data_IF_354691723302
#
_entry.id   IF_354691723302
#
_cell.length_a   1.000
_cell.length_b   1.000
_cell.length_c   1.000
_cell.angle_alpha   90.00
_cell.angle_beta   90.00
_cell.angle_gamma   90.00
#
_symmetry.space_group_name_H-M   'P 1'
#
loop_
_entity.id
_entity.type
_entity.pdbx_description
1 polymer ?
#
# COMPACT_ATOMS: atom_id res chain seq x y z
N UNK A 1 24.47 -16.73 8.57
CA UNK A 1 25.09 -15.38 8.64
C UNK A 1 24.19 -14.79 9.83
N UNK A 2 25.09 -14.17 10.72
CA UNK A 2 23.93 -13.73 11.48
C UNK A 2 23.49 -11.87 11.02
N UNK A 3 22.04 -11.33 11.54
CA UNK A 3 21.90 -10.47 11.15
C UNK A 3 22.38 -9.11 11.44
N UNK A 4 22.41 -8.08 10.95
CA UNK A 4 23.19 -6.81 11.02
C UNK A 4 22.34 -6.44 11.98
N UNK A 5 23.15 -5.75 12.76
CA UNK A 5 22.69 -5.18 14.21
C UNK A 5 23.02 -3.71 14.45
N UNK A 6 21.61 -2.82 14.07
CA UNK A 6 21.91 -1.25 14.27
C UNK A 6 21.46 -0.59 15.52
N UNK A 7 22.59 -0.87 16.59
CA UNK A 7 22.22 0.06 17.78
C UNK A 7 21.86 1.34 17.77
N UNK A 8 23.05 1.85 16.90
CA UNK A 8 23.16 3.41 16.94
C UNK A 8 21.52 4.10 16.15
N UNK A 9 21.25 3.56 15.16
CA UNK A 9 20.07 4.12 14.20
C UNK A 9 19.12 3.50 14.56
N UNK A 10 18.44 2.47 15.25
CA UNK A 10 17.77 2.21 16.12
C UNK A 10 16.98 3.22 17.34
N UNK A 11 17.96 3.27 18.05
CA UNK A 11 18.65 4.36 19.22
C UNK A 11 17.79 5.61 18.88
N UNK A 12 18.30 5.97 17.75
CA UNK A 12 17.88 7.40 17.52
C UNK A 12 16.64 7.83 16.64
N UNK A 13 16.26 6.38 16.05
CA UNK A 13 14.67 6.99 15.76
C UNK A 13 13.73 7.71 16.37
N UNK A 14 12.96 8.36 15.99
CA UNK A 14 11.96 8.75 17.08
C UNK A 14 10.35 8.34 16.98
N UNK A 15 9.96 8.21 17.48
CA UNK A 15 8.58 7.73 17.58
C UNK A 15 8.18 8.47 17.69
N UNK A 16 6.19 7.76 17.11
CA UNK A 16 5.75 8.35 16.41
C UNK A 16 4.39 7.61 16.81
N UNK A 17 3.20 8.19 17.24
CA UNK A 17 1.71 7.59 17.76
C UNK A 17 0.80 7.51 16.15
N UNK A 18 0.20 6.95 16.45
CA UNK A 18 -0.94 7.06 15.04
C UNK A 18 -1.99 8.26 15.11
N UNK A 19 -2.13 8.41 16.48
CA UNK A 19 -2.75 9.82 16.38
C UNK A 19 -1.97 11.03 17.15
N UNK A 20 -1.21 11.08 17.22
CA UNK A 20 0.07 12.32 17.75
C UNK A 20 0.06 13.22 16.58
N UNK A 21 0.38 14.70 17.02
CA UNK A 21 0.70 15.90 16.55
C UNK A 21 2.06 15.50 15.41
N UNK A 22 1.95 15.63 14.28
CA UNK A 22 2.80 15.35 12.95
C UNK A 22 3.70 16.64 12.57
N UNK A 23 3.58 17.33 13.42
CA UNK A 23 4.57 18.77 13.04
C UNK A 23 5.87 18.46 13.14
N UNK A 24 6.35 18.85 11.88
CA UNK A 24 7.73 18.78 11.48
C UNK A 24 8.28 17.23 11.08
N UNK A 25 7.00 16.71 10.50
CA UNK A 25 6.90 14.76 10.20
C UNK A 25 7.41 15.19 8.65
N UNK A 26 8.40 13.91 8.25
CA UNK A 26 8.59 13.96 6.84
C UNK A 26 9.56 12.39 6.69
N UNK A 27 8.39 11.98 6.39
CA UNK A 27 8.56 10.19 5.93
C UNK A 27 9.65 10.13 4.91
N UNK A 28 9.71 10.93 4.22
CA UNK A 28 10.85 10.71 2.90
C UNK A 28 12.65 10.69 3.44
N UNK A 29 12.68 12.19 5.01
CA UNK A 29 13.76 12.40 5.40
C UNK A 29 14.22 11.15 6.17
N UNK A 30 13.44 10.66 6.80
CA UNK A 30 13.51 9.95 7.95
C UNK A 30 13.73 8.57 6.99
N UNK A 31 13.13 7.91 5.61
CA UNK A 31 13.55 6.67 4.50
C UNK A 31 14.61 7.11 4.31
N UNK A 32 15.26 7.95 3.60
CA UNK A 32 16.41 8.51 3.49
C UNK A 32 17.48 8.23 4.00
N UNK A 33 17.36 8.85 5.22
CA UNK A 33 18.40 9.04 6.68
C UNK A 33 18.47 7.05 6.43
N UNK A 34 17.69 6.56 7.14
CA UNK A 34 17.68 5.15 6.94
C UNK A 34 18.47 4.05 5.82
N UNK A 35 18.57 4.67 4.85
CA UNK A 35 18.91 4.34 3.65
C UNK A 35 20.44 4.32 3.61
N UNK A 36 20.88 5.23 4.28
CA UNK A 36 22.07 5.70 4.06
C UNK A 36 22.85 5.41 5.60
N UNK A 37 22.22 4.47 6.24
CA UNK A 37 22.49 3.86 7.67
C UNK A 37 22.88 2.60 7.57
N UNK A 38 21.97 1.48 6.59
CA UNK A 38 21.88 0.36 6.46
C UNK A 38 22.73 -0.16 5.30
N UNK A 39 23.50 -1.26 5.48
CA UNK A 39 23.92 -2.66 4.39
C UNK A 39 23.55 -2.46 3.37
N UNK A 40 23.75 -2.86 2.21
CA UNK A 40 23.47 -3.02 0.75
C UNK A 40 22.21 -3.98 0.68
N UNK A 41 22.36 -4.91 1.65
CA UNK A 41 21.05 -5.97 1.60
C UNK A 41 20.32 -5.42 2.13
N UNK A 42 20.28 -4.93 3.49
CA UNK A 42 18.71 -4.53 4.05
C UNK A 42 18.48 -3.40 3.25
N UNK A 43 19.54 -2.68 2.82
CA UNK A 43 18.71 -1.60 1.64
C UNK A 43 17.77 -2.14 0.53
N UNK A 44 18.26 -2.69 0.36
CA UNK A 44 17.64 -3.87 -0.60
C UNK A 44 15.77 -4.17 -0.37
N UNK A 45 15.81 -5.13 1.11
CA UNK A 45 14.89 -4.78 1.75
C UNK A 45 13.62 -3.82 2.12
N UNK A 46 14.44 -2.87 2.72
CA UNK A 46 13.83 -1.01 2.49
C UNK A 46 13.19 -1.01 0.93
N UNK A 47 13.99 -0.81 0.21
CA UNK A 47 13.61 -0.49 -1.53
C UNK A 47 12.58 -1.35 -1.50
N UNK A 48 12.30 -2.65 -1.80
CA UNK A 48 11.28 -3.71 -1.59
C UNK A 48 9.45 -3.12 -0.86
N UNK A 49 10.17 -3.12 0.07
CA UNK A 49 8.49 -2.81 1.26
C UNK A 49 8.14 -0.87 0.21
N UNK A 50 8.87 -0.22 -0.02
CA UNK A 50 8.37 0.93 -0.79
C UNK A 50 8.17 0.74 -2.11
N UNK A 51 8.59 -0.32 -2.85
CA UNK A 51 8.08 -0.80 -3.88
C UNK A 51 6.21 -1.14 -3.85
N UNK A 52 5.79 -1.13 -3.11
CA UNK A 52 4.27 -1.03 -3.29
C UNK A 52 3.93 0.24 -3.80
N UNK A 53 4.51 1.33 -3.49
CA UNK A 53 4.04 2.74 -4.01
C UNK A 53 4.70 2.99 -5.56
N UNK A 54 5.70 2.09 -5.69
CA UNK A 54 6.28 2.60 -7.22
C UNK A 54 5.12 1.61 -8.09
N UNK A 55 4.64 -0.04 -7.80
CA UNK A 55 2.96 -0.15 -8.27
C UNK A 55 1.88 0.49 -8.21
N UNK A 56 1.78 1.36 -7.43
CA UNK A 56 0.29 2.59 -7.31
C UNK A 56 1.08 3.94 -7.94
N UNK A 57 2.26 3.95 -8.55
CA UNK A 57 2.51 5.20 -9.07
C UNK A 57 2.57 4.74 -10.54
N UNK A 58 3.62 3.25 -10.71
CA UNK A 58 2.90 2.71 -12.46
C UNK A 58 1.90 2.38 -12.72
N UNK A 59 0.93 1.92 -12.10
CA UNK A 59 -1.01 1.86 -12.55
C UNK A 59 -1.26 3.10 -12.49
N UNK A 60 -0.52 4.15 -11.64
CA UNK A 60 -1.72 5.31 -12.37
C UNK A 60 -0.82 6.05 -13.09
N UNK A 61 0.49 5.60 -13.58
CA UNK A 61 1.01 6.39 -15.18
C UNK A 61 0.41 5.62 -15.96
N UNK A 62 0.45 4.74 -16.13
CA UNK A 62 -0.25 3.48 -16.90
C UNK A 62 -1.88 4.12 -17.35
N UNK A 63 -2.46 5.01 -16.31
CA UNK A 63 -4.09 5.07 -16.50
C UNK A 63 -4.04 6.30 -16.49
N UNK A 64 -2.91 7.09 -17.36
CA UNK A 64 -2.98 9.11 -17.10
C UNK A 64 -3.38 9.47 -16.23
N UNK A 65 -3.64 9.18 -15.11
CA UNK A 65 -3.50 9.97 -13.85
C UNK A 65 -2.22 10.53 -13.58
N UNK A 66 -2.89 11.61 -13.11
CA UNK A 66 -1.65 12.99 -12.72
C UNK A 66 -0.90 12.28 -11.10
N UNK A 67 -2.13 11.73 -10.40
CA UNK A 67 -1.90 10.90 -9.03
C UNK A 67 -0.06 10.32 -9.27
N UNK A 68 0.65 10.70 -7.77
CA UNK A 68 2.27 9.96 -7.62
C UNK A 68 2.33 10.10 -6.19
N UNK A 69 2.62 8.94 -5.30
CA UNK A 69 3.21 9.04 -4.29
C UNK A 69 4.67 9.04 -4.01
N UNK A 70 4.62 10.12 -3.20
CA UNK A 70 6.36 10.77 -3.19
C UNK A 70 6.90 9.51 -2.32
N UNK A 71 6.67 8.95 -1.52
CA UNK A 71 6.68 7.36 -0.69
C UNK A 71 7.65 6.83 -1.74
N UNK A 72 7.56 6.29 -3.10
CA UNK A 72 8.22 5.06 -3.91
C UNK A 72 9.69 5.61 -4.05
N UNK A 73 10.16 4.48 -4.85
CA UNK A 73 11.83 4.35 -5.00
C UNK A 73 11.79 5.50 -5.93
N UNK A 74 10.92 5.73 -7.26
CA UNK A 74 11.19 6.57 -8.69
C UNK A 74 10.76 7.46 -8.71
N UNK A 75 11.11 8.66 -8.95
CA UNK A 75 10.71 9.42 -9.70
C UNK A 75 9.45 9.19 -10.76
N UNK A 76 8.39 10.03 -11.18
CA UNK A 76 7.37 10.16 -12.11
C UNK A 76 8.42 10.09 -13.46
N UNK A 77 9.12 10.63 -13.58
CA UNK A 77 10.20 10.51 -14.86
C UNK A 77 10.57 9.06 -14.84
N UNK A 78 11.31 8.47 -13.76
CA UNK A 78 12.40 7.20 -14.18
C UNK A 78 11.18 6.53 -14.14
N UNK A 79 9.48 6.58 -13.44
CA UNK A 79 8.57 5.44 -13.97
C UNK A 79 8.18 5.85 -15.32
N UNK A 80 8.32 6.83 -15.92
CA UNK A 80 7.70 6.29 -17.30
C UNK A 80 9.08 6.16 -18.34
N UNK A 81 10.04 6.03 -17.74
CA UNK A 81 11.53 5.06 -18.72
C UNK A 81 11.41 3.39 -18.53
N UNK A 82 11.11 3.18 -17.34
CA UNK A 82 10.70 1.86 -16.22
C UNK A 82 9.83 1.12 -17.27
N UNK A 83 8.56 2.00 -17.76
CA UNK A 83 7.38 1.52 -18.48
C UNK A 83 7.87 1.20 -19.76
N UNK A 84 8.72 1.93 -20.33
CA UNK A 84 8.84 1.52 -21.24
C UNK A 84 10.18 0.35 -21.61
N UNK A 85 11.13 0.32 -20.79
CA UNK A 85 11.74 -0.27 -20.61
C UNK A 85 12.80 -0.73 -19.34
N UNK A 86 11.67 -1.72 -18.37
CA UNK A 86 12.32 -1.94 -16.99
C UNK A 86 13.72 -2.60 -16.95
N UNK A 87 14.57 -1.81 -15.63
CA UNK A 87 15.46 -2.37 -15.68
C UNK A 87 15.79 -2.51 -14.23
N UNK A 88 15.02 -1.72 -13.38
CA UNK A 88 15.44 -1.41 -11.89
C UNK A 88 14.27 -1.96 -11.09
N UNK A 89 13.35 -2.27 -11.74
CA UNK A 89 12.06 -3.04 -11.19
C UNK A 89 12.43 -4.35 -11.02
N UNK A 90 11.72 -4.83 -9.73
CA UNK A 90 12.14 -5.95 -8.92
C UNK A 90 11.46 -7.54 -10.70
N UNK A 91 12.45 -8.01 -10.69
CA UNK A 91 12.54 -9.23 -12.16
C UNK A 91 11.00 -9.77 -11.66
N UNK A 92 10.07 -10.05 -11.33
CA UNK A 92 8.14 -10.14 -11.33
C UNK A 92 7.80 -9.04 -11.84
N UNK A 93 8.02 -8.02 -10.78
CA UNK A 93 7.41 -6.57 -11.22
C UNK A 93 7.60 -6.66 -13.18
N UNK A 94 8.59 -6.47 -13.48
CA UNK A 94 9.01 -5.93 -14.81
C UNK A 94 8.70 -6.69 -15.68
N UNK A 95 8.18 -7.86 -15.39
CA UNK A 95 7.77 -9.27 -16.21
C UNK A 95 6.48 -8.68 -16.76
N UNK A 96 5.78 -8.41 -15.52
CA UNK A 96 4.28 -7.69 -15.72
C UNK A 96 4.34 -6.82 -16.65
N UNK A 97 5.11 -5.67 -16.03
CA UNK A 97 5.09 -4.28 -16.94
C UNK A 97 5.29 -4.60 -18.69
N UNK A 98 6.67 -5.87 -18.82
CA UNK A 98 6.73 -6.12 -20.59
C UNK A 98 5.51 -6.57 -20.70
N UNK A 99 5.03 -7.46 -20.56
CA UNK A 99 3.62 -8.45 -21.00
C UNK A 99 2.59 -7.26 -21.42
N UNK A 100 2.43 -6.10 -20.85
CA UNK A 100 1.18 -5.01 -21.14
C UNK A 100 1.83 -3.97 -21.99
N UNK A 101 2.94 -3.66 -22.00
CA UNK A 101 3.57 -2.02 -22.98
C UNK A 101 3.79 -2.63 -24.37
N UNK A 102 3.68 -3.46 -24.71
CA UNK A 102 3.67 -4.02 -26.34
C UNK A 102 2.69 -4.89 -26.30
N UNK A 103 1.09 -4.56 -26.60
CA UNK A 103 0.16 -4.93 -27.57
C UNK A 103 0.23 -5.25 -28.45
N UNK A 104 1.01 -6.30 -29.27
CA UNK A 104 0.74 -5.80 -30.74
C UNK A 104 -0.63 -6.27 -31.19
N UNK A 105 -1.73 -5.52 -31.34
CA UNK A 105 -2.92 -5.11 -31.44
C UNK A 105 -3.75 -4.47 -30.92
N UNK A 106 -4.25 -3.75 -31.22
CA UNK A 106 -5.62 -3.02 -31.35
C UNK A 106 -6.39 -3.19 -30.04
N UNK A 107 -6.05 -3.59 -28.86
CA UNK A 107 -6.81 -3.86 -27.78
C UNK A 107 -6.67 -1.99 -27.00
N UNK A 108 -7.09 -1.19 -27.42
CA UNK A 108 -8.06 0.06 -27.04
C UNK A 108 -7.61 -0.18 -25.23
N UNK A 109 -7.05 0.72 -24.48
CA UNK A 109 -6.74 0.47 -23.29
C UNK A 109 -8.30 0.59 -22.45
N UNK A 110 -9.17 -1.03 -22.12
CA UNK A 110 -10.03 -0.73 -21.33
C UNK A 110 -9.95 -1.10 -19.88
N UNK A 111 -11.24 -0.41 -19.52
CA UNK A 111 -11.20 -0.14 -17.95
C UNK A 111 -10.75 -1.77 -17.44
N UNK A 112 -11.17 -2.87 -18.31
CA UNK A 112 -10.97 -4.28 -17.95
C UNK A 112 -9.58 -4.53 -17.74
N UNK A 113 -8.80 -3.90 -18.66
CA UNK A 113 -7.58 -4.15 -18.84
C UNK A 113 -6.66 -3.54 -17.80
N UNK A 114 -7.11 -2.36 -17.90
CA UNK A 114 -6.59 -1.58 -16.83
C UNK A 114 -6.48 -2.55 -15.36
N UNK A 115 -7.77 -3.31 -14.65
CA UNK A 115 -8.16 -3.92 -13.53
C UNK A 115 -7.29 -4.96 -13.40
N UNK A 116 -6.91 -5.36 -14.95
CA UNK A 116 -6.33 -6.87 -15.04
C UNK A 116 -4.84 -6.33 -14.51
N UNK A 117 -4.22 -5.82 -15.34
CA UNK A 117 -2.71 -5.13 -15.32
C UNK A 117 -2.62 -4.76 -13.88
N UNK A 118 -3.49 -3.91 -12.91
CA UNK A 118 -3.22 -3.53 -11.26
C UNK A 118 -3.41 -5.00 -10.37
N UNK A 119 -4.15 -5.71 -11.29
CA UNK A 119 -3.95 -7.26 -10.11
C UNK A 119 -3.02 -8.02 -10.69
N UNK A 120 -2.79 -8.00 -11.52
CA UNK A 120 -0.71 -8.71 -12.12
C UNK A 120 0.31 -8.05 -11.27
N UNK A 121 -0.45 -6.72 -11.64
CA UNK A 121 1.55 -6.04 -10.59
C UNK A 121 1.52 -6.15 -9.59
N UNK A 122 0.42 -6.26 -8.60
CA UNK A 122 0.21 -6.62 -7.23
C UNK A 122 0.10 -7.73 -7.21
N UNK A 123 0.06 -8.38 -7.95
CA UNK A 123 0.40 -10.12 -7.70
C UNK A 123 1.80 -10.18 -7.84
N UNK A 124 2.35 -9.57 -8.77
CA UNK A 124 4.11 -10.03 -8.62
C UNK A 124 4.82 -8.54 -7.71
N UNK A 125 4.56 -7.93 -7.01
CA UNK A 125 5.03 -7.18 -5.71
C UNK A 125 4.78 -8.32 -4.59
N UNK A 126 3.93 -8.78 -4.51
CA UNK A 126 3.83 -9.61 -3.44
C UNK A 126 4.32 -11.18 -3.53
N UNK A 127 4.54 -11.66 -5.05
CA UNK A 127 5.37 -12.91 -4.78
C UNK A 127 6.89 -12.23 -4.41
N UNK A 128 7.56 -11.12 -5.13
CA UNK A 128 8.51 -10.64 -4.53
C UNK A 128 8.73 -10.52 -3.36
N UNK A 129 8.16 -9.67 -2.61
CA UNK A 129 8.03 -9.95 -0.88
C UNK A 129 8.21 -10.90 -0.69
N UNK A 130 7.56 -11.98 -1.01
CA UNK A 130 7.28 -13.53 -0.57
C UNK A 130 8.93 -14.36 -0.41
N UNK A 131 9.66 -13.68 -1.42
CA UNK A 131 10.98 -14.37 -1.12
C UNK A 131 11.91 -13.27 -0.86
N UNK A 132 11.93 -12.44 0.25
CA UNK A 132 12.35 -11.48 0.51
C UNK A 132 13.44 -12.18 1.60
N UNK A 133 14.72 -11.46 1.78
CA UNK A 133 15.63 -11.97 2.70
C UNK A 133 14.71 -11.47 4.61
N UNK A 134 14.21 -10.58 4.52
CA UNK A 134 13.84 -10.55 5.76
C UNK A 134 12.34 -11.18 6.10
N UNK A 135 12.59 -11.55 7.43
CA UNK A 135 12.01 -12.54 7.89
C UNK A 135 10.26 -11.34 7.99
N UNK A 136 10.56 -9.97 9.00
CA UNK A 136 9.37 -9.64 8.29
C UNK A 136 8.91 -9.14 7.34
N UNK A 137 9.11 -8.65 6.35
CA UNK A 137 8.72 -8.09 5.33
C UNK A 137 7.94 -9.39 4.44
N UNK A 138 8.53 -10.26 4.54
CA UNK A 138 7.38 -12.14 3.96
C UNK A 138 6.23 -11.84 4.89
N UNK A 139 6.67 -12.28 6.04
CA UNK A 139 4.98 -11.99 6.85
C UNK A 139 4.11 -11.11 6.56
N UNK A 140 4.75 -10.07 6.80
CA UNK A 140 4.29 -8.03 6.98
C UNK A 140 3.39 -8.37 5.26
N UNK A 141 3.96 -8.58 4.26
CA UNK A 141 3.56 -8.75 2.96
C UNK A 141 2.43 -9.72 3.09
N UNK A 142 2.53 -11.09 3.49
CA UNK A 142 1.01 -11.85 3.80
C UNK A 142 0.50 -10.94 4.10
N UNK A 143 0.83 -10.85 5.25
CA UNK A 143 -0.11 -9.99 6.07
C UNK A 143 -1.61 -8.71 5.86
N UNK A 144 -0.40 -8.11 4.85
CA UNK A 144 -1.21 -6.78 4.08
C UNK A 144 -1.85 -7.21 3.20
N UNK A 145 -1.50 -8.33 2.12
CA UNK A 145 -2.17 -8.95 0.99
C UNK A 145 -3.50 -9.43 1.80
N UNK A 146 -3.51 -10.33 2.24
CA UNK A 146 -5.14 -11.30 3.08
C UNK A 146 -5.62 -9.57 3.50
N UNK A 147 -5.27 -9.65 4.43
CA UNK A 147 -6.15 -7.80 4.39
C UNK A 147 -6.75 -7.30 3.92
N UNK A 148 -6.08 -6.66 2.76
CA UNK A 148 -6.56 -5.97 1.25
C UNK A 148 -7.50 -6.85 0.57
N UNK A 149 -7.14 -8.42 0.29
CA UNK A 149 -7.78 -9.36 -0.54
C UNK A 149 -9.57 -9.26 0.60
N UNK A 150 -9.48 -9.53 1.93
CA UNK A 150 -10.50 -9.46 2.63
C UNK A 150 -11.54 -8.01 2.30
N UNK A 151 -10.92 -7.37 2.38
CA UNK A 151 -11.47 -5.93 2.38
C UNK A 151 -11.97 -5.59 1.26
N UNK A 152 -11.23 -6.12 -0.10
CA UNK A 152 -12.10 -5.98 -1.32
C UNK A 152 -13.15 -7.30 -1.72
N UNK A 153 -12.73 -8.25 -1.20
CA UNK A 153 -13.79 -9.19 -1.49
C UNK A 153 -14.79 -8.41 -0.57
N UNK A 154 -15.08 -8.20 0.79
CA UNK A 154 -16.21 -7.74 1.23
C UNK A 154 -17.18 -6.99 0.44
N UNK A 155 -16.21 -5.43 -0.02
CA UNK A 155 -16.65 -4.79 -0.69
C UNK A 155 -17.21 -5.25 -1.82
N UNK A 156 -16.70 -6.25 -3.02
CA UNK A 156 -16.74 -6.82 -3.82
C UNK A 156 -18.58 -7.58 -3.88
N UNK A 157 -18.58 -8.51 -3.02
CA UNK A 157 -20.00 -8.83 -2.39
C UNK A 157 -21.22 -7.94 -2.27
N UNK A 158 -20.78 -6.92 -1.32
CA UNK A 158 -21.35 -5.51 -1.37
C UNK A 158 -22.05 -4.86 -2.34
N UNK A 159 -21.23 -5.04 -3.27
CA UNK A 159 -21.67 -4.38 -4.58
C UNK A 159 -22.33 -5.90 -5.55
N UNK A 160 -22.57 -6.57 -5.75
CA UNK A 160 -22.42 -7.96 -6.29
C UNK A 160 -21.88 -7.78 -7.52
N UNK A 161 -20.74 -7.53 -7.00
CA UNK A 161 -19.22 -7.85 -8.17
C UNK A 161 -18.71 -8.88 -7.53
N UNK A 162 -17.85 -9.91 -8.87
CA UNK A 162 -17.21 -11.20 -8.23
C UNK A 162 -15.95 -11.02 -7.56
N UNK A 163 -15.54 -11.75 -6.83
CA UNK A 163 -14.75 -11.88 -5.92
C UNK A 163 -13.61 -11.81 -6.49
N UNK A 164 -13.47 -13.13 -7.68
CA UNK A 164 -12.37 -13.42 -8.54
C UNK A 164 -11.59 -12.10 -8.95
N UNK A 165 -12.61 -10.79 -9.24
CA UNK A 165 -11.92 -9.93 -9.66
C UNK A 165 -11.16 -8.68 -9.11
N UNK A 166 -11.23 -8.98 -7.83
CA UNK A 166 -10.84 -8.25 -6.72
C UNK A 166 -9.28 -8.90 -5.96
N UNK A 167 -9.42 -10.29 -5.71
CA UNK A 167 -8.35 -11.04 -5.04
C UNK A 167 -6.91 -11.09 -6.25
N UNK A 168 -5.94 -10.43 -5.32
CA UNK A 168 -4.52 -10.59 -5.73
C UNK A 168 -4.02 -11.49 -4.99
N UNK A 169 -3.00 -11.88 -6.18
CA UNK A 169 -2.13 -13.31 -5.81
C UNK A 169 -3.05 -14.19 -5.49
N UNK A 170 -2.16 -15.32 -5.00
CA UNK A 170 -2.98 -17.02 -4.96
C UNK A 170 -2.23 -17.58 -3.50
N UNK A 171 -3.24 -18.77 -3.27
CA UNK A 171 -2.76 -19.33 -1.93
C UNK A 171 -4.13 -19.45 -1.72
N UNK A 172 -3.97 -20.36 -0.10
CA UNK A 172 -5.51 -21.26 0.37
C UNK A 172 -6.23 -19.72 0.94
N UNK A 173 -5.87 -18.71 1.48
CA UNK A 173 -6.86 -17.73 1.43
C UNK A 173 -7.42 -17.15 0.43
N UNK A 174 -7.01 -16.99 -0.99
CA UNK A 174 -7.23 -16.12 -1.90
C UNK A 174 -8.12 -16.86 -2.62
N UNK A 175 -7.45 -18.58 -2.44
CA UNK A 175 -8.87 -19.61 -3.01
C UNK A 175 -9.97 -19.31 -2.41
N UNK A 176 -9.83 -19.33 -0.57
CA UNK A 176 -11.22 -19.78 -0.06
C UNK A 176 -12.12 -18.18 -0.02
N UNK A 177 -11.31 -17.16 -0.19
CA UNK A 177 -12.48 -16.15 -0.50
C UNK A 177 -13.32 -15.86 -2.06
N UNK A 178 -12.57 -16.58 -2.59
CA UNK A 178 -13.17 -17.26 -4.17
C UNK A 178 -14.44 -17.58 -4.12
N UNK A 179 -14.07 -18.98 -3.07
CA UNK A 179 -15.04 -20.54 -3.42
C UNK A 179 -15.89 -19.95 -2.12
N UNK A 180 -15.65 -19.51 -0.91
CA UNK A 180 -16.87 -19.27 0.37
C UNK A 180 -18.22 -18.55 -0.04
N UNK A 181 -18.97 -18.87 0.54
CA UNK A 181 -19.98 -18.17 0.66
C UNK A 181 -20.73 -17.43 2.10
N UNK A 182 -19.57 -18.13 2.68
CA UNK A 182 -19.81 -17.69 4.51
C UNK A 182 -19.68 -16.24 4.67
N UNK A 183 -20.42 -15.54 5.52
CA UNK A 183 -19.79 -13.84 5.45
C UNK A 183 -18.43 -13.70 6.07
N UNK A 184 -17.69 -14.94 6.91
CA UNK A 184 -16.48 -14.33 7.42
C UNK A 184 -15.69 -15.71 6.47
N UNK A 185 -16.33 -15.86 5.08
CA UNK A 185 -15.95 -16.62 4.34
C UNK A 185 -14.73 -18.04 5.06
N UNK A 186 -15.21 -18.20 5.73
CA UNK A 186 -14.66 -19.59 6.50
C UNK A 186 -13.02 -19.11 6.84
N UNK A 187 -12.72 -18.14 7.49
CA UNK A 187 -11.58 -17.95 7.41
C UNK A 187 -11.31 -17.06 9.12
N UNK A 188 -12.03 -17.42 9.68
CA UNK A 188 -11.89 -16.67 11.37
C UNK A 188 -11.00 -17.54 11.93
N UNK A 189 -10.54 -19.03 12.17
CA UNK A 189 -9.82 -19.49 12.24
C UNK A 189 -8.00 -18.99 11.69
N UNK A 190 -8.12 -18.69 10.63
CA UNK A 190 -6.55 -18.82 10.22
C UNK A 190 -6.27 -17.06 10.23
N UNK A 191 -7.28 -15.85 9.96
CA UNK A 191 -7.03 -14.65 10.04
C UNK A 191 -7.55 -14.36 11.69
N UNK A 192 -7.46 -14.03 12.69
CA UNK A 192 -7.38 -13.58 13.32
C UNK A 192 -8.47 -12.16 13.78
N UNK A 193 -8.10 -11.60 12.64
CA UNK A 193 -8.38 -9.58 12.70
C UNK A 193 -9.91 -10.00 11.47
N UNK A 194 -10.29 -10.90 10.85
CA UNK A 194 -10.73 -10.74 9.66
C UNK A 194 -12.66 -10.65 10.17
N UNK A 195 -12.97 -10.97 11.65
CA UNK A 195 -13.86 -10.20 11.90
C UNK A 195 -13.89 -8.45 12.50
N UNK A 196 -12.93 -7.92 13.04
CA UNK A 196 -12.76 -6.67 12.88
C UNK A 196 -12.38 -5.76 11.26
N UNK A 197 -11.84 -6.22 10.53
CA UNK A 197 -11.91 -6.01 8.92
C UNK A 197 -13.24 -5.91 8.20
N UNK A 198 -13.99 -7.06 8.73
CA UNK A 198 -15.22 -7.04 8.35
C UNK A 198 -16.15 -5.69 8.76
N UNK A 199 -16.12 -5.53 10.35
CA UNK A 199 -16.81 -4.66 10.82
C UNK A 199 -16.22 -3.29 10.53
N UNK A 200 -14.91 -3.00 10.10
CA UNK A 200 -14.37 -1.79 9.50
C UNK A 200 -15.09 -1.29 8.21
N UNK A 201 -14.88 -2.64 7.60
CA UNK A 201 -15.39 -2.41 5.84
C UNK A 201 -17.11 -2.15 5.76
N UNK A 202 -17.69 -2.48 6.47
CA UNK A 202 -19.09 -2.48 6.70
C UNK A 202 -20.27 -1.65 7.42
N UNK A 203 -18.98 -0.77 8.07
CA UNK A 203 -19.13 0.84 8.75
C UNK A 203 -19.14 1.98 7.26
N UNK A 204 -20.59 2.09 7.02
CA UNK A 204 -20.73 3.17 6.30
C UNK A 204 -21.13 4.59 6.60
N UNK A 205 -21.12 4.91 8.20
CA UNK A 205 -21.45 6.41 8.63
C UNK A 205 -19.95 7.15 8.81
N UNK A 206 -18.88 6.11 8.57
CA UNK A 206 -17.52 7.26 8.66
C UNK A 206 -16.73 6.59 7.84
N UNK A 207 -16.34 7.38 6.60
CA UNK A 207 -14.98 6.74 5.82
C UNK A 207 -13.80 7.43 6.62
N UNK A 208 -13.53 7.84 7.63
CA UNK A 208 -12.16 8.39 8.14
C UNK A 208 -11.93 7.34 9.03
N UNK A 209 -13.22 6.94 9.69
CA UNK A 209 -13.18 5.93 11.53
C UNK A 209 -12.81 4.31 10.52
N UNK A 210 -13.85 3.92 9.56
CA UNK A 210 -13.33 3.06 8.54
C UNK A 210 -11.55 3.05 8.17
N UNK A 211 -11.24 3.41 8.07
CA UNK A 211 -9.88 3.73 7.54
C UNK A 211 -8.66 3.65 8.68
N UNK A 212 -9.73 4.09 9.73
CA UNK A 212 -8.74 4.26 10.80
C UNK A 212 -8.30 2.77 11.85
N UNK A 213 -9.53 2.22 11.99
CA UNK A 213 -9.49 0.88 12.08
C UNK A 213 -9.11 -0.10 11.82
N UNK A 214 -9.18 -0.06 10.29
CA UNK A 214 -8.28 -0.99 9.24
C UNK A 214 -6.20 -0.45 9.33
N UNK A 215 -6.30 1.00 9.68
CA UNK A 215 -5.03 1.15 9.77
C UNK A 215 -4.62 0.97 11.20
N UNK A 216 -4.90 1.16 12.04
CA UNK A 216 -5.13 0.48 13.63
C UNK A 216 -4.56 -1.07 13.49
N UNK A 217 -5.55 -2.08 12.85
CA UNK A 217 -5.10 -3.72 12.60
C UNK A 217 -3.42 -3.52 12.07
N UNK A 218 -3.27 -2.65 10.92
CA UNK A 218 -1.90 -2.52 10.06
C UNK A 218 -1.03 -2.43 11.31
N UNK A 219 -1.28 -1.47 12.17
CA UNK A 219 -0.14 -0.71 13.13
C UNK A 219 0.03 -2.47 14.27
N UNK A 220 -0.72 -2.48 14.49
CA UNK A 220 -0.99 -3.25 15.33
C UNK A 220 -0.13 -5.09 14.95
N UNK A 221 0.10 -5.13 13.92
CA UNK A 221 0.62 -6.33 13.47
C UNK A 221 1.82 -5.83 13.06
N UNK A 222 2.00 -4.67 12.59
CA UNK A 222 3.46 -4.50 12.31
C UNK A 222 4.35 -4.55 13.48
N UNK A 223 4.03 -4.19 14.63
CA UNK A 223 4.17 -4.28 16.12
C UNK A 223 4.29 -5.29 16.20
N UNK A 224 3.52 -6.40 16.61
CA UNK A 224 3.59 -7.65 16.85
C UNK A 224 4.54 -8.45 15.76
N UNK A 225 4.47 -8.42 14.63
CA UNK A 225 5.40 -9.12 13.68
C UNK A 225 7.02 -8.93 13.85
N UNK A 226 7.45 -7.66 14.48
CA UNK A 226 8.55 -7.16 15.13
C UNK A 226 8.84 -7.27 17.18
N UNK A 227 8.12 -7.48 17.50
CA UNK A 227 8.34 -7.74 19.07
C UNK A 227 9.72 -8.68 19.49
N UNK A 228 10.39 -9.64 18.62
CA UNK A 228 11.54 -9.91 19.21
C UNK A 228 12.72 -9.42 18.40
N UNK A 229 12.16 -8.81 17.67
CA UNK A 229 13.35 -8.08 16.63
C UNK A 229 13.45 -6.48 17.54
N UNK A 230 15.17 -6.38 18.01
CA UNK A 230 15.30 -4.99 18.83
C UNK A 230 16.16 -4.15 17.77
N UNK A 231 17.15 -4.97 16.94
CA UNK A 231 18.01 -3.60 16.34
C UNK A 231 18.33 -3.96 14.78
N UNK A 232 17.91 -5.08 14.28
CA UNK A 232 18.11 -5.66 13.06
C UNK A 232 17.37 -4.98 12.53
N UNK A 233 17.23 -5.55 10.41
CA UNK A 233 16.22 -4.78 9.62
C UNK A 233 15.16 -5.30 9.84
N UNK A 234 14.13 -6.01 10.44
CA UNK A 234 13.20 -6.14 11.09
C UNK A 234 12.77 -5.13 11.77
N UNK A 235 12.82 -4.66 12.70
CA UNK A 235 12.50 -3.54 13.76
C UNK A 235 12.55 -2.65 12.69
N UNK A 236 13.51 -2.19 11.93
CA UNK A 236 13.55 -1.41 11.07
C UNK A 236 12.40 -1.29 10.13
N UNK A 237 12.02 -2.16 9.42
CA UNK A 237 10.97 -2.80 8.78
C UNK A 237 9.35 -2.35 9.11
N UNK A 238 9.24 -2.71 10.51
CA UNK A 238 8.41 -2.46 11.28
C UNK A 238 8.25 -1.07 11.63
N UNK A 239 9.08 -0.35 12.27
CA UNK A 239 9.19 1.12 12.20
C UNK A 239 8.53 2.05 10.92
N UNK A 240 9.27 1.69 9.80
CA UNK A 240 8.70 1.85 8.30
C UNK A 240 7.64 2.34 8.08
N UNK A 241 6.83 0.74 8.07
CA UNK A 241 5.52 0.76 8.27
C UNK A 241 4.34 1.45 8.71
N UNK A 242 4.65 1.72 10.39
CA UNK A 242 4.27 2.49 11.32
C UNK A 242 4.60 4.01 10.38
N UNK A 243 5.22 4.37 10.28
CA UNK A 243 5.80 5.41 9.61
C UNK A 243 5.14 5.95 8.39
N UNK A 244 4.52 4.85 7.54
CA UNK A 244 4.21 4.89 6.47
C UNK A 244 2.30 5.25 6.32
N UNK A 245 1.78 4.68 7.48
CA UNK A 245 0.66 5.02 8.04
C UNK A 245 0.81 6.57 8.76
N UNK A 246 1.76 6.46 9.21
CA UNK A 246 1.71 8.28 9.54
C UNK A 246 1.67 9.50 8.66
N UNK A 247 2.30 8.65 7.47
CA UNK A 247 2.39 9.88 6.51
C UNK A 247 1.25 9.78 5.89
N UNK A 248 0.70 8.87 5.83
CA UNK A 248 -0.71 8.87 5.17
C UNK A 248 -1.70 9.52 5.85
N UNK A 249 -1.93 9.77 7.20
CA UNK A 249 -2.45 10.75 7.89
C UNK A 249 -2.54 11.93 8.06
N UNK A 250 -1.17 12.01 8.08
CA UNK A 250 -0.78 13.40 8.05
C UNK A 250 -1.10 14.19 6.66
N UNK A 251 -1.30 13.72 5.10
CA UNK A 251 -2.27 13.88 4.10
C UNK A 251 -3.18 13.96 4.45
N UNK A 252 -4.33 12.65 5.15
CA UNK A 252 -5.37 13.36 5.28
C UNK A 252 -6.00 13.96 6.61
N UNK A 253 -5.63 14.82 6.87
CA UNK A 253 -5.60 16.19 7.89
C UNK A 253 -6.96 16.38 7.54
N UNK A 254 -7.86 16.54 8.50
CA UNK A 254 -9.40 16.93 8.53
C UNK A 254 -8.92 18.57 8.65
N UNK A 255 -8.21 19.73 8.82
CA UNK A 255 -8.35 21.00 8.54
C UNK A 255 -7.72 20.74 7.47
N UNK A 256 -7.00 20.68 6.12
CA UNK A 256 -6.74 20.68 5.02
C UNK A 256 -7.76 20.24 4.05
N UNK A 257 -8.50 18.75 4.88
CA UNK A 257 -9.74 18.66 4.10
C UNK A 257 -10.94 19.83 4.04
N UNK A 258 -11.03 20.48 5.27
CA UNK A 258 -11.78 21.34 5.46
C UNK A 258 -11.61 22.85 4.80
N UNK A 259 -10.19 23.29 4.32
CA UNK A 259 -9.71 24.49 3.71
C UNK A 259 -10.28 23.90 2.18
N UNK A 260 -9.98 22.52 1.88
CA UNK A 260 -10.51 22.72 0.36
C UNK A 260 -11.15 22.44 -0.25
N UNK A 261 -12.50 21.94 0.72
CA UNK A 261 -13.67 21.63 0.84
C UNK A 261 -14.46 23.26 0.84
N UNK A 262 -13.77 24.11 1.44
CA UNK A 262 -14.53 25.62 1.69
C UNK A 262 -13.63 26.37 0.31
N UNK A 263 -12.75 25.74 -0.22
CA UNK A 263 -12.46 26.68 -1.48
C UNK A 263 -13.42 26.58 -2.48
N UNK A 264 -13.45 24.45 -2.64
CA UNK A 264 -14.62 24.32 -3.74
C UNK A 264 -15.94 25.26 -3.78
N UNK A 265 -16.48 25.15 -2.29
CA UNK A 265 -17.40 25.97 -2.29
C UNK A 265 -17.24 27.61 -2.64
N UNK A 266 -16.45 27.78 -2.30
CA UNK A 266 -16.07 29.52 -2.98
C UNK A 266 -15.84 29.16 -4.43
N UNK A 267 -15.35 28.68 -5.25
CA UNK A 267 -15.21 28.41 -6.51
C UNK A 267 -16.50 28.14 -7.37
N UNK A 268 -17.54 27.30 -6.11
CA UNK A 268 -18.99 26.73 -7.07
C UNK A 268 -19.71 28.45 -7.18
N UNK A 269 -20.11 28.94 -5.73
CA UNK A 269 -20.49 30.24 -5.25
C UNK A 269 -19.78 31.01 -6.46
N UNK A 270 -18.79 31.53 -6.75
CA UNK A 270 -18.18 32.72 -8.11
C UNK A 270 -18.54 32.04 -9.27
N UNK A 271 -18.86 30.81 -9.89
CA UNK A 271 -19.84 30.66 -11.19
C UNK A 271 -20.58 30.85 -11.07
N UNK A 272 -21.72 30.45 -10.22
CA UNK A 272 -23.19 30.69 -9.69
C UNK A 272 -23.37 32.00 -9.72
N UNK A 273 -22.28 32.83 -9.92
CA UNK A 273 -22.83 34.66 -9.80
C UNK A 273 -22.40 35.53 -11.32
N UNK A 274 -21.44 34.63 -11.64
CA UNK A 274 -21.05 35.00 -13.43
C UNK A 274 -22.18 34.54 -14.65
N UNK A 275 -23.05 33.20 -14.07
CA UNK A 275 -24.25 32.63 -15.10
C UNK A 275 -25.15 33.49 -14.88
N UNK A 276 -24.69 34.67 -13.91
CA UNK A 276 -26.63 34.99 -13.91
C UNK A 276 -26.68 36.73 -14.37
N UNK A 277 -25.51 36.81 -14.99
CA UNK A 277 -25.66 38.51 -15.74
C UNK A 277 -25.11 37.57 -16.96
#
# INVERSE_FOLDING_TARGET
>A
MFATQYYCLVASLKEYALDADTKGFDARAIVSGILEEVNRGDAREVRLLYGYYDCENIAALRAGRSAHNPLGNFTREELAEELKAPKRLPEAVARVVRAYVDPEGEDAETVDTSRRFEKELFGAYYAACGKAGSRFLREWSAFDRNLRNVSAAVTARAAGRAVEEVVVGGGDVAEQLQRSSAADFGLRGELPYIDAVIAAVNDEANLVEKEHKIDLIRWNEAAELATFDYFDVNAILSYLVRINIVARWTLLDAARGREMFARLLAELDGKELINKE
#
